data_IF_984437670635
#
_entry.id   IF_984437670635
#
_cell.length_a   1.000
_cell.length_b   1.000
_cell.length_c   1.000
_cell.angle_alpha   90.00
_cell.angle_beta   90.00
_cell.angle_gamma   90.00
#
_symmetry.space_group_name_H-M   'P 1'
#
loop_
_entity.id
_entity.type
_entity.pdbx_description
1 polymer ?
#
# COMPACT_ATOMS: atom_id res chain seq x y z
N UNK A 1 -2.68 -10.19 -30.90
CA UNK A 1 -2.76 -11.13 -29.95
C UNK A 1 -3.32 -11.12 -28.85
N UNK A 2 -4.18 -12.01 -28.28
CA UNK A 2 -4.91 -12.55 -27.22
C UNK A 2 -4.03 -12.96 -26.08
N UNK A 3 -4.35 -12.45 -24.95
CA UNK A 3 -3.85 -13.20 -23.58
C UNK A 3 -5.41 -13.66 -23.03
N UNK A 4 -4.77 -14.85 -22.02
CA UNK A 4 -5.93 -15.24 -21.75
C UNK A 4 -5.19 -16.19 -20.12
N UNK A 5 -4.90 -15.97 -18.95
CA UNK A 5 -4.44 -15.98 -17.56
C UNK A 5 -2.69 -16.19 -18.36
N UNK A 6 -2.40 -17.32 -18.13
CA UNK A 6 -0.29 -17.09 -18.09
C UNK A 6 -0.47 -17.73 -19.95
N UNK A 7 -1.60 -17.42 -20.77
CA UNK A 7 -0.88 -18.37 -22.21
C UNK A 7 -1.62 -16.94 -22.96
N UNK A 8 -0.83 -16.25 -23.65
CA UNK A 8 -0.58 -15.47 -24.76
C UNK A 8 -0.92 -16.28 -26.18
N UNK A 9 -1.91 -15.80 -27.05
CA UNK A 9 -2.03 -16.60 -28.27
C UNK A 9 -1.54 -15.62 -29.35
N UNK A 10 -1.40 -15.45 -30.49
CA UNK A 10 -1.00 -14.61 -31.67
C UNK A 10 -1.68 -15.74 -32.97
N UNK A 11 -2.44 -14.56 -33.04
CA UNK A 11 -3.67 -15.38 -34.55
C UNK A 11 -3.20 -13.91 -36.13
N UNK A 12 -2.96 -15.12 -37.02
CA UNK A 12 -2.48 -14.19 -38.50
C UNK A 12 -4.45 -13.60 -38.75
N UNK A 13 -3.71 -12.73 -39.04
CA UNK A 13 -4.87 -11.87 -40.23
C UNK A 13 -5.51 -10.79 -38.83
N UNK A 14 -6.95 -10.28 -39.41
CA UNK A 14 -7.90 -9.60 -38.27
C UNK A 14 -8.10 -10.30 -37.80
N UNK A 15 -8.95 -10.60 -36.32
CA UNK A 15 -9.74 -11.33 -35.27
C UNK A 15 -11.16 -10.26 -35.59
N UNK A 16 -12.66 -10.96 -35.33
CA UNK A 16 -13.33 -10.09 -35.81
C UNK A 16 -13.82 -9.36 -34.09
N UNK A 17 -13.93 -8.51 -33.67
CA UNK A 17 -14.12 -7.98 -32.09
C UNK A 17 -15.49 -7.93 -32.65
N UNK A 18 -16.26 -7.78 -31.00
CA UNK A 18 -17.45 -7.11 -30.90
C UNK A 18 -17.30 -5.77 -29.69
N UNK A 19 -17.51 -4.54 -29.97
CA UNK A 19 -17.37 -3.74 -29.00
C UNK A 19 -18.95 -3.39 -28.41
N UNK A 20 -18.91 -3.68 -27.56
CA UNK A 20 -20.44 -3.62 -26.35
C UNK A 20 -19.98 -1.79 -25.52
N UNK A 21 -21.02 -1.13 -26.30
CA UNK A 21 -21.27 0.47 -25.16
C UNK A 21 -21.99 0.13 -24.58
N UNK A 22 -22.37 0.09 -23.58
CA UNK A 22 -23.06 0.40 -22.23
C UNK A 22 -22.54 2.35 -21.76
N UNK A 23 -24.30 2.78 -22.19
CA UNK A 23 -24.10 4.07 -22.07
C UNK A 23 -25.05 4.23 -20.00
N UNK A 24 -23.99 4.63 -19.35
CA UNK A 24 -23.81 5.00 -18.24
C UNK A 24 -24.79 6.29 -17.66
N UNK A 25 -24.73 6.75 -18.56
CA UNK A 25 -25.31 8.61 -18.47
C UNK A 25 -26.36 8.64 -18.11
N UNK A 26 -27.66 7.35 -18.22
CA UNK A 26 -29.16 7.47 -17.81
C UNK A 26 -29.23 6.67 -16.39
N UNK A 27 -27.81 6.08 -15.90
CA UNK A 27 -27.79 5.60 -14.67
C UNK A 27 -28.66 6.24 -13.37
N UNK A 28 -29.75 6.02 -12.68
CA UNK A 28 -29.63 6.87 -10.97
C UNK A 28 -28.97 6.71 -10.42
N UNK A 29 -28.12 7.74 -9.91
CA UNK A 29 -27.38 7.64 -8.91
C UNK A 29 -28.02 6.83 -7.46
N UNK A 30 -27.29 5.74 -6.87
CA UNK A 30 -27.60 5.10 -5.84
C UNK A 30 -27.97 6.10 -4.56
N UNK A 31 -28.59 6.00 -3.62
CA UNK A 31 -28.53 6.45 -2.23
C UNK A 31 -27.27 6.73 -1.35
N UNK A 32 -26.71 5.56 -1.71
CA UNK A 32 -25.77 4.76 -0.90
C UNK A 32 -24.32 5.00 -1.84
N UNK A 33 -23.19 5.53 -1.77
CA UNK A 33 -21.54 6.03 -2.21
C UNK A 33 -21.44 4.03 -2.44
N UNK A 34 -20.70 4.23 -4.16
CA UNK A 34 -20.35 3.29 -4.64
C UNK A 34 -18.77 3.27 -5.09
N UNK A 35 -18.09 3.00 -4.13
CA UNK A 35 -16.64 2.85 -3.67
C UNK A 35 -15.85 1.48 -4.51
N UNK A 36 -14.59 1.47 -5.03
CA UNK A 36 -13.92 0.89 -5.51
C UNK A 36 -12.99 0.21 -4.81
N UNK A 37 -12.43 -1.01 -4.51
CA UNK A 37 -11.16 -1.36 -3.73
C UNK A 37 -10.31 -1.61 -5.09
N UNK A 38 -9.00 -0.82 -4.64
CA UNK A 38 -8.08 -0.62 -5.10
C UNK A 38 -6.40 -0.94 -4.73
N UNK A 39 -5.64 -1.90 -5.51
CA UNK A 39 -4.49 -2.23 -4.87
C UNK A 39 -3.62 -2.28 -5.38
N UNK A 40 -4.08 -2.51 -6.89
CA UNK A 40 -2.23 -2.37 -7.60
C UNK A 40 -2.61 -0.24 -8.41
N UNK A 41 -1.20 -0.11 -8.13
CA UNK A 41 -1.67 1.96 -8.74
C UNK A 41 -1.48 1.91 -10.13
N UNK A 42 -1.15 1.27 -11.17
CA UNK A 42 -1.10 0.88 -12.45
C UNK A 42 -1.93 1.05 -13.26
N UNK A 43 -3.20 0.29 -12.48
CA UNK A 43 -4.68 0.37 -12.91
C UNK A 43 -5.42 1.26 -12.62
N UNK A 44 -4.95 2.33 -11.91
CA UNK A 44 -5.88 3.66 -11.11
C UNK A 44 -6.61 3.90 -11.77
N UNK A 45 -5.67 4.60 -13.15
CA UNK A 45 -6.24 5.56 -13.78
C UNK A 45 -7.71 5.00 -14.71
N UNK A 46 -7.06 3.67 -15.25
CA UNK A 46 -8.30 2.81 -15.69
C UNK A 46 -9.87 2.82 -14.96
N UNK A 47 -9.05 2.57 -13.67
CA UNK A 47 -10.49 1.90 -13.15
C UNK A 47 -11.32 3.44 -12.18
N UNK A 48 -10.55 4.28 -12.04
CA UNK A 48 -11.07 6.00 -11.93
C UNK A 48 -12.20 6.25 -13.11
N UNK A 49 -12.10 5.52 -14.40
CA UNK A 49 -13.18 6.49 -15.80
C UNK A 49 -14.31 5.62 -15.27
N UNK A 50 -14.60 4.44 -14.68
CA UNK A 50 -15.66 3.75 -14.27
C UNK A 50 -16.60 5.02 -13.30
N UNK A 51 -17.55 4.70 -13.22
CA UNK A 51 -18.95 5.22 -12.40
C UNK A 51 -18.60 4.92 -10.67
N UNK A 52 -17.85 5.87 -9.88
CA UNK A 52 -17.48 5.36 -8.53
C UNK A 52 -17.78 6.86 -7.84
N UNK A 53 -17.81 6.85 -6.77
CA UNK A 53 -17.52 7.45 -5.38
C UNK A 53 -16.77 7.92 -4.86
N UNK A 54 -15.22 7.68 -5.45
CA UNK A 54 -14.01 7.40 -4.73
C UNK A 54 -13.19 5.63 -4.71
N UNK A 55 -12.47 5.91 -3.94
CA UNK A 55 -11.66 4.19 -3.59
C UNK A 55 -12.10 4.07 -2.08
N UNK A 56 -13.00 2.85 -1.47
CA UNK A 56 -13.41 2.58 -0.20
C UNK A 56 -12.05 2.01 0.49
N UNK A 57 -11.47 0.96 -0.26
CA UNK A 57 -10.25 0.69 0.17
C UNK A 57 -8.93 0.47 -0.79
N UNK A 58 -7.64 1.44 -0.30
CA UNK A 58 -6.57 0.54 -1.20
C UNK A 58 -5.88 0.25 -0.22
N UNK A 59 -5.37 -1.01 -0.52
CA UNK A 59 -4.59 -1.61 -0.29
C UNK A 59 -3.03 -1.51 -0.26
N UNK A 60 -2.24 -0.84 0.76
CA UNK A 60 -0.58 -0.55 0.90
C UNK A 60 0.25 -1.77 0.78
N UNK A 61 0.07 -2.88 1.59
CA UNK A 61 0.31 -3.95 0.82
C UNK A 61 0.74 -4.73 -0.44
N UNK A 62 -0.15 -4.01 -1.57
CA UNK A 62 0.02 -4.52 -3.41
C UNK A 62 1.54 -3.76 -3.20
N UNK A 63 1.52 -2.71 -3.08
CA UNK A 63 2.45 -1.73 -3.53
C UNK A 63 3.33 -1.84 -2.77
N UNK A 64 3.74 -2.55 -1.68
CA UNK A 64 4.75 -2.99 -0.75
C UNK A 64 5.57 -4.49 -1.60
N UNK A 65 4.69 -5.18 -1.65
CA UNK A 65 4.94 -6.75 -1.74
C UNK A 65 5.16 -6.97 -3.85
N UNK A 66 4.76 -5.86 -4.17
CA UNK A 66 5.01 -6.06 -6.13
C UNK A 66 6.28 -5.05 -6.21
N UNK A 67 6.22 -3.64 -5.38
CA UNK A 67 6.84 -2.52 -5.73
C UNK A 67 8.57 -2.63 -4.91
N UNK A 68 8.38 -2.72 -3.38
CA UNK A 68 9.12 -2.21 -2.76
C UNK A 68 9.93 -3.44 -2.63
N UNK A 69 9.05 -4.72 -2.45
CA UNK A 69 9.49 -6.41 -2.12
C UNK A 69 10.37 -6.51 -0.66
N UNK A 70 10.90 -5.64 -0.01
CA UNK A 70 11.32 -5.33 0.74
C UNK A 70 11.23 -4.77 2.32
N UNK A 71 11.42 -5.84 3.28
CA UNK A 71 10.96 -5.60 5.05
C UNK A 71 11.35 -4.06 5.38
N UNK A 72 10.54 -3.62 6.03
CA UNK A 72 10.35 -1.70 5.96
C UNK A 72 12.12 -1.94 6.93
N UNK A 73 12.16 -2.97 8.30
CA UNK A 73 12.74 -3.23 9.02
C UNK A 73 14.26 -3.09 8.80
N UNK A 74 14.05 -4.40 7.72
CA UNK A 74 15.12 -4.28 6.87
C UNK A 74 16.09 -3.19 6.12
N UNK A 75 15.51 -2.12 5.77
CA UNK A 75 15.47 -1.21 5.32
C UNK A 75 15.95 -0.22 6.14
N UNK A 76 15.95 -0.13 7.53
CA UNK A 76 16.44 0.54 8.71
C UNK A 76 17.65 0.18 9.04
N UNK A 77 17.28 -1.71 9.49
CA UNK A 77 18.41 -1.99 10.23
C UNK A 77 19.43 -3.56 8.84
N UNK A 78 19.93 -2.74 7.79
CA UNK A 78 20.52 -3.53 6.97
C UNK A 78 21.59 -4.66 7.69
N UNK A 79 22.45 -4.21 8.79
CA UNK A 79 23.37 -5.11 9.84
C UNK A 79 22.76 -6.22 10.39
N UNK A 80 21.21 -6.23 10.58
CA UNK A 80 20.78 -7.16 11.24
C UNK A 80 20.37 -8.22 10.17
N UNK A 81 20.98 -8.33 9.65
CA UNK A 81 20.50 -9.26 8.64
C UNK A 81 21.57 -10.52 7.96
N UNK A 82 21.44 -11.46 8.27
CA UNK A 82 23.11 -12.01 8.51
C UNK A 82 23.08 -12.76 6.87
N UNK A 83 22.16 -13.09 6.15
CA UNK A 83 22.88 -13.62 4.98
C UNK A 83 23.60 -12.34 3.72
N UNK A 84 24.41 -12.60 3.93
CA UNK A 84 24.89 -11.50 3.00
C UNK A 84 24.89 -11.48 1.50
N UNK A 85 23.95 -12.22 1.32
CA UNK A 85 23.41 -12.26 -0.40
C UNK A 85 21.74 -11.29 -0.57
N UNK A 86 21.63 -11.11 0.65
CA UNK A 86 20.48 -10.51 0.90
C UNK A 86 20.52 -8.93 0.89
N UNK A 87 21.82 -9.09 1.67
CA UNK A 87 22.09 -7.53 1.78
C UNK A 87 22.42 -6.75 1.12
N UNK A 88 23.33 -7.76 -0.03
CA UNK A 88 23.71 -7.29 -1.30
C UNK A 88 22.09 -7.36 -2.35
N UNK A 89 21.53 -7.75 -2.43
CA UNK A 89 19.96 -7.38 -3.10
C UNK A 89 19.30 -5.94 -2.49
N UNK A 90 18.89 -6.05 -1.30
CA UNK A 90 18.73 -4.88 -0.96
C UNK A 90 19.50 -3.45 -1.81
N UNK A 91 21.21 -3.57 -0.99
CA UNK A 91 21.79 -2.66 -1.44
C UNK A 91 21.74 -2.16 -3.07
N UNK A 92 21.35 -3.11 -3.98
CA UNK A 92 21.10 -2.87 -5.42
C UNK A 92 19.62 -2.22 -5.74
N UNK A 93 18.70 -2.87 -4.68
CA UNK A 93 17.29 -1.99 -5.04
C UNK A 93 17.67 -1.00 -4.53
N UNK A 94 18.48 -0.44 -3.71
CA UNK A 94 17.81 0.52 -3.07
C UNK A 94 19.56 1.82 -3.56
N UNK A 95 20.20 1.40 -4.44
CA UNK A 95 21.06 2.24 -5.10
C UNK A 95 20.14 3.49 -5.64
N UNK A 96 21.41 4.19 -5.46
CA UNK A 96 20.65 5.75 -5.65
C UNK A 96 20.01 6.50 -5.03
N UNK A 97 19.51 5.84 -3.68
CA UNK A 97 18.91 6.79 -2.44
C UNK A 97 20.26 6.81 -1.40
N UNK A 98 20.43 8.24 -0.44
CA UNK A 98 21.29 8.57 0.68
C UNK A 98 21.31 7.42 1.33
N UNK A 99 19.92 6.83 2.06
CA UNK A 99 19.77 5.88 3.15
C UNK A 99 18.66 5.15 2.34
N UNK A 100 18.97 3.19 2.85
CA UNK A 100 17.69 2.47 1.92
C UNK A 100 16.11 2.53 2.34
N UNK A 101 16.23 3.21 3.50
CA UNK A 101 14.90 3.39 4.33
C UNK A 101 14.37 4.86 3.22
N UNK A 102 14.71 5.38 2.94
CA UNK A 102 14.61 6.56 1.23
C UNK A 102 13.41 5.88 0.11
N UNK A 103 13.80 5.01 0.02
CA UNK A 103 13.69 3.87 -0.77
C UNK A 103 12.20 3.55 -0.62
N UNK A 104 11.98 3.24 0.32
CA UNK A 104 10.27 2.27 1.15
C UNK A 104 9.63 3.50 1.12
N UNK A 105 9.97 4.75 1.25
CA UNK A 105 9.20 5.67 1.53
C UNK A 105 9.05 6.57 -0.09
N UNK A 106 9.64 6.59 -0.84
CA UNK A 106 9.47 6.53 -2.40
C UNK A 106 8.67 5.88 -2.99
N UNK A 107 8.79 4.47 -2.71
CA UNK A 107 8.17 4.38 -3.69
C UNK A 107 7.01 3.85 -3.16
N UNK A 108 6.12 3.88 -2.03
CA UNK A 108 5.25 3.58 -1.60
C UNK A 108 4.24 5.53 -1.80
N UNK A 109 5.09 6.52 -1.56
CA UNK A 109 4.15 7.58 -1.69
C UNK A 109 4.22 7.30 -2.94
N UNK A 110 5.05 7.17 -4.46
CA UNK A 110 4.52 7.51 -5.58
C UNK A 110 3.24 6.16 -5.80
N UNK A 111 3.07 4.80 -5.57
CA UNK A 111 2.14 4.09 -5.30
C UNK A 111 0.82 4.72 -4.56
N UNK A 112 1.00 5.13 -4.02
CA UNK A 112 -0.40 6.18 -3.28
C UNK A 112 -0.70 7.61 -3.70
N UNK A 113 0.35 8.15 -3.98
CA UNK A 113 0.19 8.97 -5.37
C UNK A 113 -0.41 8.95 -6.19
N UNK A 114 -0.15 8.11 -6.91
CA UNK A 114 -0.79 7.49 -8.52
C UNK A 114 -2.66 7.50 -8.10
N UNK A 115 -2.44 6.34 -6.71
CA UNK A 115 -4.00 6.10 -6.63
C UNK A 115 -4.80 7.58 -6.38
N UNK A 116 -4.25 8.30 -5.60
CA UNK A 116 -4.84 9.77 -5.21
C UNK A 116 -4.71 10.69 -6.11
N UNK A 117 -4.17 11.02 -6.82
CA UNK A 117 -4.07 11.60 -7.96
C UNK A 117 -5.21 10.91 -9.35
N UNK A 118 -5.39 9.68 -9.41
CA UNK A 118 -5.87 9.12 -10.72
C UNK A 118 -7.53 9.27 -9.75
N UNK A 119 -7.77 9.47 -8.48
CA UNK A 119 -9.14 9.47 -8.18
C UNK A 119 -9.53 10.87 -7.84
N UNK A 120 -8.43 12.14 -7.85
CA UNK A 120 -9.22 13.23 -6.88
C UNK A 120 -10.13 13.99 -8.17
N UNK A 121 -10.93 14.77 -7.39
CA UNK A 121 -10.70 15.02 -5.92
C UNK A 121 -11.58 14.21 -5.25
N UNK A 122 -12.26 12.88 -5.35
CA UNK A 122 -13.06 12.04 -4.98
C UNK A 122 -12.26 11.37 -3.28
N UNK A 123 -12.63 10.94 -2.22
CA UNK A 123 -11.83 10.23 -1.43
C UNK A 123 -11.15 8.77 -1.62
N UNK A 124 -10.10 8.60 -1.13
CA UNK A 124 -9.18 7.54 -1.30
C UNK A 124 -8.54 7.40 0.36
N UNK A 125 -9.20 6.25 0.50
CA UNK A 125 -9.47 5.51 1.77
C UNK A 125 -8.18 4.60 1.72
N UNK A 126 -6.33 4.87 2.29
CA UNK A 126 -6.19 4.06 2.24
C UNK A 126 -5.59 3.14 3.02
N UNK A 127 -5.47 1.74 3.53
CA UNK A 127 -5.70 1.07 4.49
C UNK A 127 -3.86 0.95 5.16
N UNK A 128 -3.11 1.48 6.43
CA UNK A 128 -2.17 1.51 6.59
C UNK A 128 -1.95 -0.13 6.95
N UNK A 129 -0.63 -0.30 6.62
CA UNK A 129 -0.10 -2.31 6.10
C UNK A 129 -1.06 -2.93 7.24
N UNK A 130 -1.20 -3.96 6.97
CA UNK A 130 -1.93 -5.34 7.38
C UNK A 130 -1.55 -6.51 7.13
N UNK A 131 -0.05 -6.37 6.91
CA UNK A 131 0.15 -7.95 6.89
C UNK A 131 0.34 -8.90 7.91
N UNK A 132 0.01 -10.08 7.99
CA UNK A 132 0.74 -10.86 8.71
C UNK A 132 1.97 -11.06 8.98
N UNK A 133 2.50 -11.84 9.78
CA UNK A 133 3.52 -11.68 9.87
C UNK A 133 4.44 -12.79 9.16
N UNK A 134 4.07 -13.88 8.57
CA UNK A 134 3.92 -15.03 7.73
C UNK A 134 4.30 -14.38 5.98
N UNK A 135 3.68 -13.19 6.12
CA UNK A 135 3.35 -12.10 5.05
C UNK A 135 4.81 -11.63 4.52
N UNK A 136 4.92 -10.56 6.20
CA UNK A 136 6.46 -9.97 6.14
C UNK A 136 7.26 -10.64 5.98
N UNK A 137 7.34 -12.14 6.70
CA UNK A 137 8.84 -12.67 6.66
C UNK A 137 9.25 -13.17 5.39
N UNK A 138 7.97 -13.18 4.25
CA UNK A 138 8.14 -13.79 3.54
C UNK A 138 9.18 -12.63 2.06
N UNK A 139 9.05 -11.19 2.81
CA UNK A 139 9.26 -10.13 2.05
C UNK A 139 10.86 -10.21 2.19
N UNK A 140 11.69 -9.34 1.45
CA UNK A 140 13.66 -9.56 1.21
C UNK A 140 14.11 -8.79 2.61
N UNK A 141 14.41 -9.60 3.80
CA UNK A 141 15.07 -9.76 4.96
C UNK A 141 14.18 -9.77 5.81
N UNK A 142 13.12 -9.97 5.45
CA UNK A 142 11.61 -10.14 6.55
C UNK A 142 12.05 -11.17 7.82
N UNK A 143 12.79 -11.98 7.79
CA UNK A 143 12.83 -13.50 8.46
C UNK A 143 13.51 -12.63 9.53
N UNK A 144 14.32 -12.14 9.44
CA UNK A 144 15.29 -11.10 10.64
C UNK A 144 14.59 -10.69 11.72
N UNK A 145 13.44 -10.36 11.09
CA UNK A 145 12.55 -9.31 11.90
C UNK A 145 11.26 -9.38 12.57
N UNK A 146 10.19 -10.61 12.01
CA UNK A 146 9.25 -11.38 12.32
C UNK A 146 9.40 -12.66 13.02
N UNK A 147 8.62 -12.60 13.94
CA UNK A 147 8.06 -13.43 15.21
C UNK A 147 7.26 -14.90 14.44
N UNK A 148 7.93 -15.95 14.68
CA UNK A 148 7.27 -16.85 14.25
C UNK A 148 6.06 -17.08 15.39
N UNK A 149 4.65 -16.99 14.43
CA UNK A 149 3.10 -17.12 14.78
C UNK A 149 2.66 -18.52 14.92
N UNK A 150 2.07 -19.11 15.23
CA UNK A 150 1.37 -20.41 15.10
C UNK A 150 0.08 -19.97 14.36
N UNK A 151 -0.82 -19.39 14.67
CA UNK A 151 -1.75 -18.32 13.83
C UNK A 151 -1.50 -16.77 13.81
N UNK A 152 -1.20 -16.48 12.41
CA UNK A 152 -0.86 -14.77 12.42
C UNK A 152 -2.10 -14.19 12.30
N UNK A 153 -3.31 -14.85 11.87
CA UNK A 153 -4.39 -14.26 11.16
C UNK A 153 -5.15 -12.88 12.49
N UNK A 154 -4.63 -12.70 13.72
CA UNK A 154 -5.19 -11.97 14.86
C UNK A 154 -3.91 -11.91 15.76
N UNK A 155 -2.75 -12.15 15.34
CA UNK A 155 -1.58 -12.01 15.94
C UNK A 155 -1.01 -10.95 16.53
N UNK A 156 0.59 -10.38 15.80
CA UNK A 156 0.63 -9.32 15.69
C UNK A 156 0.96 -8.43 14.29
N UNK A 157 -0.41 -7.82 14.34
CA UNK A 157 -0.95 -7.14 12.92
C UNK A 157 -1.57 -5.97 13.07
N UNK A 158 -1.55 -4.97 12.12
CA UNK A 158 -2.05 -3.96 12.33
C UNK A 158 -1.60 -2.89 13.84
N UNK A 159 -2.98 -2.44 14.26
CA UNK A 159 -2.54 -1.66 15.75
C UNK A 159 -1.72 -2.04 16.18
N UNK A 160 -1.89 -3.22 16.53
CA UNK A 160 -1.17 -3.40 17.81
C UNK A 160 0.41 -3.94 17.33
N UNK A 161 0.89 -3.76 15.91
CA UNK A 161 2.22 -3.63 15.68
C UNK A 161 3.02 -2.23 15.27
N UNK A 162 2.03 -1.10 14.95
CA UNK A 162 2.47 0.22 14.84
C UNK A 162 3.20 0.52 16.42
N UNK A 163 2.65 0.78 17.72
CA UNK A 163 3.46 0.92 18.53
C UNK A 163 4.30 0.46 18.83
N UNK A 164 4.28 -1.40 18.76
CA UNK A 164 5.51 -1.54 19.27
C UNK A 164 6.69 -1.58 18.97
N UNK A 165 7.90 -1.81 19.46
CA UNK A 165 9.51 -1.56 19.54
C UNK A 165 9.83 -2.26 18.17
N UNK A 166 9.63 -3.92 17.95
CA UNK A 166 9.93 -4.09 16.90
C UNK A 166 9.84 -3.34 15.64
N UNK A 167 8.41 -2.77 15.37
CA UNK A 167 7.90 -1.88 14.25
C UNK A 167 8.19 -0.86 14.06
N UNK A 168 8.06 0.00 15.43
CA UNK A 168 8.28 1.39 14.93
C UNK A 168 8.61 2.45 14.38
N UNK A 169 9.80 1.85 13.68
CA UNK A 169 10.65 2.47 12.76
C UNK A 169 10.03 2.39 11.39
N UNK A 170 9.63 0.86 11.24
CA UNK A 170 9.03 0.72 10.19
C UNK A 170 7.68 0.99 10.03
N UNK A 171 6.66 1.36 11.16
CA UNK A 171 5.46 2.38 11.03
C UNK A 171 6.15 3.77 10.78
N UNK A 172 6.74 4.08 10.99
CA UNK A 172 7.66 5.71 10.97
C UNK A 172 7.67 5.83 9.22
N UNK A 173 8.29 5.24 8.49
CA UNK A 173 8.75 5.04 7.05
C UNK A 173 7.49 5.02 6.72
N UNK A 174 6.17 4.20 7.10
CA UNK A 174 4.90 4.33 6.57
C UNK A 174 4.09 5.87 6.67
N UNK A 175 4.02 6.47 7.61
CA UNK A 175 3.60 7.98 7.55
C UNK A 175 4.60 8.79 7.22
N UNK A 176 5.71 8.70 7.11
CA UNK A 176 6.61 9.69 6.26
C UNK A 176 5.93 9.31 4.89
N UNK A 177 5.61 8.54 3.95
CA UNK A 177 5.33 8.14 2.91
C UNK A 177 4.13 9.21 2.80
N UNK A 178 3.08 8.42 3.57
CA UNK A 178 1.64 9.30 3.54
C UNK A 178 1.66 10.59 3.75
N UNK A 179 2.73 11.45 4.65
CA UNK A 179 2.79 12.51 5.17
C UNK A 179 3.58 13.40 3.52
N UNK A 180 4.30 12.65 3.17
CA UNK A 180 4.67 13.07 1.39
C UNK A 180 3.68 12.99 0.52
N UNK A 181 2.82 12.35 0.46
CA UNK A 181 1.67 12.36 -0.33
C UNK A 181 1.11 13.56 0.18
N UNK A 182 0.27 14.00 1.24
CA UNK A 182 -0.58 14.82 1.31
C UNK A 182 0.31 16.07 1.44
N UNK A 183 1.07 16.41 1.94
CA UNK A 183 1.86 17.51 1.98
C UNK A 183 3.26 18.00 0.78
N UNK A 184 3.53 17.04 0.20
CA UNK A 184 4.45 17.46 -1.16
C UNK A 184 3.45 17.21 -2.11
N UNK A 185 2.96 16.15 -2.10
CA UNK A 185 1.75 15.75 -3.49
C UNK A 185 0.74 16.65 -3.49
N UNK A 186 0.20 17.40 -2.64
CA UNK A 186 -0.99 18.02 -2.26
C UNK A 186 -2.20 17.03 -2.29
N UNK A 187 -2.25 15.76 -2.12
CA UNK A 187 -2.77 14.83 -2.40
C UNK A 187 -3.74 14.59 -1.29
N UNK A 188 -4.66 15.65 -0.51
CA UNK A 188 -5.58 16.01 0.76
C UNK A 188 -6.65 15.07 0.53
N UNK A 189 -7.36 14.23 -0.90
CA UNK A 189 -8.39 13.37 -1.10
C UNK A 189 -7.68 11.93 -0.04
N UNK A 190 -6.53 11.85 0.12
CA UNK A 190 -6.22 10.44 0.68
C UNK A 190 -6.64 10.51 2.16
N UNK A 191 -7.34 9.80 2.89
CA UNK A 191 -7.67 9.29 4.36
C UNK A 191 -7.03 8.25 4.13
N UNK A 192 -6.91 7.72 5.77
CA UNK A 192 -5.90 6.41 6.21
C UNK A 192 -6.75 5.97 7.23
N UNK A 193 -6.67 4.63 6.84
CA UNK A 193 -7.26 3.77 7.37
C UNK A 193 -6.29 2.56 8.59
N UNK A 194 -6.51 2.80 9.77
CA UNK A 194 -5.92 1.73 10.85
C UNK A 194 -6.72 1.01 10.53
N UNK A 195 -5.93 -0.64 10.79
CA UNK A 195 -6.51 -2.12 10.75
C UNK A 195 -6.31 -2.37 11.94
N UNK A 196 -7.58 -3.59 12.07
CA UNK A 196 -7.09 -4.29 13.51
C UNK A 196 -7.06 -3.76 15.26
N UNK A 197 -7.71 -2.89 15.35
CA UNK A 197 -7.83 -2.14 16.17
C UNK A 197 -9.13 -2.77 17.29
N UNK A 198 -8.08 -3.12 18.32
CA UNK A 198 -8.87 -4.31 19.06
C UNK A 198 -9.68 -3.71 20.26
N UNK A 199 -8.96 -2.58 20.93
CA UNK A 199 -9.53 -2.13 22.21
C UNK A 199 -9.67 -0.21 21.74
N UNK A 200 -9.71 0.50 22.96
CA UNK A 200 -10.00 1.71 23.04
C UNK A 200 -8.21 2.47 23.05
N UNK A 201 -7.74 1.53 23.71
CA UNK A 201 -6.22 1.97 24.17
C UNK A 201 -5.64 2.23 23.02
N UNK A 202 -5.64 1.12 22.05
CA UNK A 202 -4.72 0.79 20.85
C UNK A 202 -5.13 1.36 19.78
N UNK A 203 -6.24 2.30 19.56
CA UNK A 203 -7.00 3.34 19.01
C UNK A 203 -5.97 4.74 19.48
N UNK A 204 -5.99 5.17 20.52
CA UNK A 204 -5.16 6.01 21.17
C UNK A 204 -4.12 6.38 20.89
N UNK A 205 -3.74 5.44 20.94
CA UNK A 205 -2.10 5.32 21.01
C UNK A 205 -1.64 5.01 19.60
N UNK A 206 -2.37 4.60 18.95
CA UNK A 206 -2.23 4.94 17.00
C UNK A 206 -2.20 6.09 16.47
N UNK A 207 -3.48 7.03 17.21
CA UNK A 207 -3.58 8.37 16.95
C UNK A 207 -2.70 9.26 17.31
N UNK A 208 -2.31 9.15 18.51
CA UNK A 208 -1.42 9.77 19.13
C UNK A 208 0.00 9.73 18.43
N UNK A 209 0.34 8.25 17.94
CA UNK A 209 1.84 8.22 17.11
C UNK A 209 1.47 9.12 15.64
N UNK A 210 0.27 8.57 15.48
CA UNK A 210 0.28 9.50 13.72
C UNK A 210 -0.09 11.26 14.17
N UNK A 211 0.01 11.65 14.67
CA UNK A 211 -0.09 12.61 15.44
C UNK A 211 1.43 13.39 15.67
N UNK A 212 2.01 12.33 16.84
CA UNK A 212 3.41 12.89 16.46
C UNK A 212 4.41 12.54 14.85
N UNK A 213 3.84 11.96 13.68
CA UNK A 213 4.81 12.39 12.61
C UNK A 213 3.62 13.43 12.14
N UNK A 214 3.36 14.08 12.25
CA UNK A 214 2.13 15.14 11.75
C UNK A 214 1.66 14.66 10.57
N UNK A 215 0.34 13.47 11.27
CA UNK A 215 -0.47 13.02 10.75
C UNK A 215 -1.95 13.20 11.42
N UNK A 216 -2.29 14.42 11.75
CA UNK A 216 -3.47 14.70 12.80
C UNK A 216 -4.93 14.32 12.77
N UNK A 217 -5.39 13.67 12.84
CA UNK A 217 -7.00 13.64 12.40
C UNK A 217 -7.55 15.11 11.91
N UNK A 218 -8.42 15.14 11.04
CA UNK A 218 -8.98 16.27 11.08
C UNK A 218 -8.16 17.27 9.99
N UNK A 219 -7.04 17.03 9.83
CA UNK A 219 -6.44 17.48 8.84
C UNK A 219 -6.02 17.31 7.26
#
# INVERSE_FOLDING_TARGET
>A
SCAEGAVGRVYAGTIPVTVTRTDLSALQRPRMHVMVNLGNPDIALQTSLLPNDGVGLARMEFIVAEHIRVHPMALVHPERIDDAAVREQIARLTEGYAKPSEFFVHELSEGVGLIGAAFYPKPVIVRLSDFKTNEYASLLGGHAFEPAEANPMIGFRGASRYAHPAYAEGFALECAAMKRVRDAMGLTNVELMIPFVRTLAEAEQVIALLGKQGLSRGQ
#
